data_IF_886603859816
#
_entry.id   IF_886603859816
#
_cell.length_a   1.000
_cell.length_b   1.000
_cell.length_c   1.000
_cell.angle_alpha   90.00
_cell.angle_beta   90.00
_cell.angle_gamma   90.00
#
_symmetry.space_group_name_H-M   'P 1'
#
loop_
_entity.id
_entity.type
_entity.pdbx_description
1 polymer ?
#
# COMPACT_ATOMS: atom_id res chain seq x y z
N UNK A 1 -26.45 -6.64 1.30
CA UNK A 1 -26.80 -6.71 2.54
C UNK A 1 -25.35 -6.53 3.27
N UNK A 2 -25.14 -5.80 3.73
CA UNK A 2 -23.50 -5.34 4.31
C UNK A 2 -23.88 -6.29 5.94
N UNK A 3 -22.74 -6.87 5.97
CA UNK A 3 -22.86 -8.11 7.51
C UNK A 3 -22.63 -7.55 8.47
N UNK A 4 -23.64 -7.71 9.61
CA UNK A 4 -23.26 -7.07 11.22
C UNK A 4 -21.76 -7.05 11.48
N UNK A 5 -21.28 -5.71 11.85
CA UNK A 5 -19.75 -5.39 12.23
C UNK A 5 -19.03 -6.88 13.18
N UNK A 6 -19.87 -6.78 14.23
CA UNK A 6 -19.88 -7.97 15.62
C UNK A 6 -20.26 -9.38 14.86
N UNK A 7 -20.40 -9.74 14.03
CA UNK A 7 -20.41 -10.57 13.29
C UNK A 7 -19.34 -11.18 12.72
N UNK A 8 -18.88 -10.16 11.55
CA UNK A 8 -17.37 -10.59 11.41
C UNK A 8 -16.23 -10.42 12.00
N UNK A 9 -16.57 -9.22 13.11
CA UNK A 9 -15.17 -9.37 14.46
C UNK A 9 -15.84 -10.96 15.14
N UNK A 10 -16.51 -11.45 15.50
CA UNK A 10 -16.61 -12.55 16.24
C UNK A 10 -15.84 -13.82 15.12
N UNK A 11 -16.43 -13.98 14.29
CA UNK A 11 -15.60 -14.45 13.01
C UNK A 11 -14.28 -14.32 12.73
N UNK A 12 -13.76 -13.10 13.05
CA UNK A 12 -12.44 -12.81 12.58
C UNK A 12 -11.69 -13.45 13.98
N UNK A 13 -11.99 -13.39 15.23
CA UNK A 13 -11.92 -13.85 16.35
C UNK A 13 -11.58 -15.26 16.66
N UNK A 14 -12.84 -15.98 16.22
CA UNK A 14 -12.96 -17.39 16.15
C UNK A 14 -11.52 -17.80 15.01
N UNK A 15 -11.22 -17.56 13.94
CA UNK A 15 -10.06 -17.54 13.14
C UNK A 15 -8.81 -17.61 14.05
N UNK A 16 -8.60 -16.44 14.67
CA UNK A 16 -7.56 -16.05 15.55
C UNK A 16 -7.36 -16.51 16.78
N UNK A 17 -7.95 -17.83 17.14
CA UNK A 17 -7.92 -18.88 18.16
C UNK A 17 -7.86 -20.00 17.96
N UNK A 18 -8.04 -20.22 16.29
CA UNK A 18 -8.16 -21.85 16.12
C UNK A 18 -7.04 -21.64 15.44
N UNK A 19 -6.36 -20.56 14.57
CA UNK A 19 -4.98 -20.35 14.21
C UNK A 19 -4.03 -20.36 15.70
N UNK A 20 -4.54 -19.83 16.65
CA UNK A 20 -3.68 -19.08 17.99
C UNK A 20 -3.52 -21.36 18.71
N UNK A 21 -4.51 -21.68 18.82
CA UNK A 21 -4.86 -23.00 19.59
C UNK A 21 -4.26 -24.28 18.51
N UNK A 22 -4.02 -24.22 17.39
CA UNK A 22 -3.57 -25.01 16.63
C UNK A 22 -1.74 -24.93 16.41
N UNK A 23 -1.42 -23.71 16.36
CA UNK A 23 -0.14 -23.05 16.56
C UNK A 23 0.55 -23.50 18.07
N UNK A 24 -0.04 -23.12 19.31
CA UNK A 24 0.01 -23.80 20.59
C UNK A 24 0.45 -25.73 20.34
N UNK A 25 -0.69 -26.42 19.89
CA UNK A 25 -0.03 -27.59 19.69
C UNK A 25 0.84 -28.14 19.21
N UNK A 26 1.76 -27.12 18.15
CA UNK A 26 2.88 -27.35 17.44
C UNK A 26 4.01 -27.04 18.24
N UNK A 27 3.82 -25.70 18.61
CA UNK A 27 4.87 -25.24 19.75
C UNK A 27 5.02 -26.19 20.85
N UNK A 28 3.98 -26.87 21.65
CA UNK A 28 4.29 -27.72 23.40
C UNK A 28 5.09 -28.65 22.31
N UNK A 29 4.89 -29.69 20.96
CA UNK A 29 5.44 -30.68 21.02
C UNK A 29 7.20 -30.21 20.61
N UNK A 30 7.33 -29.38 20.21
CA UNK A 30 8.73 -28.70 19.84
C UNK A 30 9.46 -28.13 20.65
N UNK A 31 9.27 -27.51 22.20
CA UNK A 31 9.60 -27.05 23.25
C UNK A 31 9.42 -28.29 24.18
N UNK A 32 9.14 -29.71 24.15
CA UNK A 32 8.51 -30.56 25.38
C UNK A 32 10.31 -30.84 25.91
N UNK A 33 10.93 -30.56 24.89
CA UNK A 33 12.59 -31.12 25.42
C UNK A 33 13.32 -29.76 25.34
N UNK A 34 12.86 -28.74 25.87
CA UNK A 34 13.89 -27.49 26.53
C UNK A 34 13.38 -27.52 27.58
N UNK A 35 14.40 -26.85 28.65
CA UNK A 35 14.32 -26.59 29.81
C UNK A 35 12.63 -26.10 30.25
N UNK A 36 12.04 -26.84 31.65
CA UNK A 36 10.93 -26.50 31.78
C UNK A 36 10.30 -25.19 31.84
N UNK A 37 11.42 -24.18 32.59
CA UNK A 37 11.21 -22.98 32.64
C UNK A 37 11.26 -22.08 31.39
N UNK A 38 12.06 -22.51 30.54
CA UNK A 38 12.04 -22.25 28.96
C UNK A 38 10.78 -22.30 28.00
N UNK A 39 10.05 -23.38 28.00
CA UNK A 39 9.46 -24.16 27.23
C UNK A 39 7.93 -23.29 27.99
N UNK A 40 7.96 -23.21 29.44
CA UNK A 40 6.21 -22.73 30.06
C UNK A 40 6.46 -21.59 29.51
N UNK A 41 7.50 -20.40 29.71
CA UNK A 41 8.05 -18.95 29.46
C UNK A 41 7.27 -18.50 27.25
N UNK A 42 7.69 -19.65 26.78
CA UNK A 42 7.10 -19.88 25.38
C UNK A 42 6.22 -20.20 25.48
N UNK A 43 5.39 -20.95 25.80
CA UNK A 43 3.84 -20.86 25.67
C UNK A 43 3.07 -20.14 26.44
N UNK A 44 3.14 -19.34 27.45
CA UNK A 44 2.74 -18.05 27.97
C UNK A 44 3.15 -16.98 26.93
N UNK A 45 3.95 -16.79 26.61
CA UNK A 45 4.36 -15.70 24.87
C UNK A 45 3.61 -15.68 24.17
N UNK A 46 3.19 -16.86 23.41
CA UNK A 46 2.39 -17.47 22.71
C UNK A 46 1.01 -16.95 22.81
N UNK A 47 0.31 -17.22 24.33
CA UNK A 47 -0.67 -16.84 24.60
C UNK A 47 -1.21 -15.26 24.68
N UNK A 48 -0.12 -14.26 24.72
CA UNK A 48 0.07 -12.78 25.29
C UNK A 48 -0.03 -12.49 23.32
N UNK A 49 -0.15 -13.01 22.63
CA UNK A 49 -0.10 -12.63 21.13
C UNK A 49 -1.23 -12.33 20.62
N UNK A 50 -2.47 -13.27 21.01
CA UNK A 50 -4.10 -13.25 20.61
C UNK A 50 -4.53 -12.73 21.43
N UNK A 51 -4.42 -12.33 22.83
CA UNK A 51 -4.30 -11.74 23.94
C UNK A 51 -4.44 -10.15 23.55
N UNK A 52 -3.30 -9.77 23.47
CA UNK A 52 -3.52 -8.44 22.21
C UNK A 52 -4.00 -8.03 20.67
N UNK A 53 -3.73 -9.01 20.00
CA UNK A 53 -4.65 -8.53 18.71
C UNK A 53 -5.84 -8.65 19.09
N UNK A 54 -6.95 -9.83 19.63
CA UNK A 54 -8.16 -9.72 20.26
C UNK A 54 -8.85 -8.36 21.06
N UNK A 55 -7.52 -8.03 22.35
CA UNK A 55 -8.09 -6.13 23.28
C UNK A 55 -7.68 -5.34 21.61
N UNK A 56 -7.29 -5.24 20.80
CA UNK A 56 -6.92 -4.24 19.80
C UNK A 56 -7.79 -3.98 19.00
N UNK A 57 -8.58 -5.42 18.58
CA UNK A 57 -9.68 -4.96 17.97
C UNK A 57 -11.04 -4.79 18.34
N UNK A 58 -10.78 -5.15 19.50
CA UNK A 58 -11.99 -4.89 20.44
C UNK A 58 -11.96 -3.04 20.45
N UNK A 59 -10.62 -3.03 21.12
CA UNK A 59 -10.49 -1.88 21.49
C UNK A 59 -10.72 -0.62 20.10
N UNK A 60 -10.51 -0.73 18.93
CA UNK A 60 -10.33 -0.21 17.30
C UNK A 60 -11.68 -0.02 17.47
N UNK A 61 -13.00 -1.44 17.59
CA UNK A 61 -14.19 -0.89 17.15
C UNK A 61 -14.95 -0.32 18.09
N UNK A 62 -14.58 -0.76 19.79
CA UNK A 62 -15.53 -0.66 20.44
C UNK A 62 -15.24 0.84 20.97
N UNK A 63 -14.22 0.98 20.77
CA UNK A 63 -13.51 3.02 21.45
C UNK A 63 -13.86 3.50 19.88
N UNK A 64 -13.90 3.57 18.68
CA UNK A 64 -13.64 4.08 18.10
C UNK A 64 -13.96 5.40 17.88
N UNK A 65 -15.25 5.55 18.32
CA UNK A 65 -15.81 6.97 18.70
C UNK A 65 -15.27 8.45 19.70
N UNK A 66 -14.54 7.66 20.60
CA UNK A 66 -14.32 8.19 21.71
C UNK A 66 -12.56 8.89 21.47
N UNK A 67 -11.99 8.24 20.07
CA UNK A 67 -10.97 8.77 19.72
C UNK A 67 -10.84 9.09 18.58
N UNK A 68 -10.25 10.56 18.15
CA UNK A 68 -10.17 11.77 17.59
C UNK A 68 -9.81 10.74 16.58
N UNK A 69 -10.69 10.95 15.10
CA UNK A 69 -10.24 10.15 13.54
C UNK A 69 -8.86 10.42 13.35
N UNK A 70 -8.37 11.47 13.25
CA UNK A 70 -6.68 11.62 13.31
C UNK A 70 -5.73 10.87 13.71
N UNK A 71 -6.04 10.51 14.91
CA UNK A 71 -6.00 9.57 15.81
C UNK A 71 -5.97 7.86 15.82
N UNK A 72 -6.82 7.84 15.17
CA UNK A 72 -7.40 6.27 15.14
C UNK A 72 -6.13 5.57 14.27
N UNK A 73 -5.60 6.31 13.59
CA UNK A 73 -4.71 5.81 12.49
C UNK A 73 -3.55 5.19 12.97
N UNK A 74 -3.05 5.49 13.96
CA UNK A 74 -1.94 5.20 14.87
C UNK A 74 -2.30 4.02 15.11
N UNK A 75 -3.36 3.76 16.35
CA UNK A 75 -3.87 2.70 16.69
C UNK A 75 -4.22 1.12 15.73
N UNK A 76 -4.50 1.68 14.54
CA UNK A 76 -4.64 1.07 13.20
C UNK A 76 -3.55 0.40 12.75
N UNK A 77 -2.88 1.25 13.03
CA UNK A 77 -0.96 1.20 12.10
C UNK A 77 -0.43 -0.20 13.27
N UNK A 78 -0.70 0.16 14.69
CA UNK A 78 0.32 -0.51 15.58
C UNK A 78 -0.40 -2.17 15.41
N UNK A 79 -2.05 -1.63 15.32
CA UNK A 79 -2.40 -3.16 15.77
C UNK A 79 -2.43 -3.92 14.66
N UNK A 80 -2.68 -3.35 13.60
CA UNK A 80 -2.30 -4.38 12.08
C UNK A 80 -0.87 -4.63 11.92
N UNK A 81 -0.03 -3.58 11.97
CA UNK A 81 1.24 -4.01 12.06
C UNK A 81 1.77 -5.46 13.12
N UNK A 82 1.30 -5.22 14.14
CA UNK A 82 1.55 -6.12 15.39
C UNK A 82 0.63 -7.94 14.81
N UNK A 83 -0.14 -7.65 14.37
CA UNK A 83 -1.22 -8.58 13.41
C UNK A 83 -0.56 -9.62 12.26
N UNK A 84 0.35 -8.33 11.48
CA UNK A 84 1.12 -8.98 10.24
C UNK A 84 2.56 -9.70 10.73
N UNK A 85 2.98 -9.34 11.55
CA UNK A 85 4.30 -9.29 12.48
C UNK A 85 4.12 -10.95 12.89
N UNK A 86 3.08 -11.38 13.50
CA UNK A 86 3.08 -12.63 14.21
C UNK A 86 1.87 -13.30 13.13
N UNK A 87 0.97 -12.94 12.78
CA UNK A 87 -0.02 -14.19 11.94
C UNK A 87 0.48 -14.53 10.63
N UNK A 88 1.44 -13.75 9.97
CA UNK A 88 1.99 -13.84 8.47
C UNK A 88 3.03 -15.53 9.01
N UNK A 89 4.03 -15.12 9.63
CA UNK A 89 4.84 -16.36 10.41
C UNK A 89 4.27 -17.15 10.60
N UNK A 90 2.88 -17.42 12.04
CA UNK A 90 2.34 -18.43 12.13
C UNK A 90 1.68 -19.23 11.06
N UNK A 91 0.97 -18.66 10.25
CA UNK A 91 0.08 -19.17 8.83
C UNK A 91 1.59 -19.82 8.21
N UNK A 92 2.77 -19.71 7.86
CA UNK A 92 3.90 -20.13 7.52
C UNK A 92 4.26 -21.68 8.55
N UNK A 93 4.63 -21.59 9.33
CA UNK A 93 4.76 -22.24 10.70
C UNK A 93 3.66 -23.30 10.33
N UNK A 94 2.42 -22.86 10.46
CA UNK A 94 1.01 -23.73 10.33
C UNK A 94 0.77 -24.77 8.81
N UNK A 95 1.20 -24.17 7.95
CA UNK A 95 1.25 -25.26 6.66
C UNK A 95 3.07 -26.33 6.71
N UNK A 96 3.68 -26.34 7.27
CA UNK A 96 4.64 -26.89 7.70
C UNK A 96 3.91 -28.05 8.51
N UNK A 97 3.47 -27.86 9.74
CA UNK A 97 2.66 -28.30 10.78
C UNK A 97 1.38 -29.25 9.90
N UNK A 98 0.78 -28.90 9.29
CA UNK A 98 -0.63 -29.48 8.48
C UNK A 98 -0.01 -30.52 7.63
N UNK A 99 1.04 -30.29 6.54
CA UNK A 99 2.24 -31.17 6.55
C UNK A 99 2.59 -32.35 7.31
N UNK A 100 3.08 -32.01 8.06
CA UNK A 100 3.31 -33.15 9.48
C UNK A 100 2.44 -33.85 9.75
N UNK A 101 0.89 -33.26 10.11
CA UNK A 101 -0.07 -33.89 10.63
C UNK A 101 -0.55 -34.52 9.81
N UNK A 102 -0.62 -34.27 8.58
CA UNK A 102 -0.99 -35.12 6.89
C UNK A 102 -0.09 -36.28 7.13
N UNK A 103 1.13 -36.37 6.58
CA UNK A 103 2.19 -37.49 6.86
C UNK A 103 1.79 -37.87 8.10
N UNK A 104 1.39 -37.76 9.07
CA UNK A 104 1.21 -38.56 10.26
C UNK A 104 -0.03 -39.35 10.26
N UNK A 105 -0.84 -38.90 9.66
CA UNK A 105 -2.22 -39.13 9.79
C UNK A 105 -2.01 -40.41 8.57
N UNK A 106 -1.74 -40.21 7.02
CA UNK A 106 -1.44 -40.87 6.46
C UNK A 106 -0.56 -42.29 6.81
N UNK A 107 0.51 -42.54 7.65
CA UNK A 107 1.50 -43.40 7.90
C UNK A 107 0.15 -44.39 9.20
N UNK A 108 -0.67 -43.77 9.74
CA UNK A 108 -1.40 -44.11 10.85
C UNK A 108 -2.65 -45.01 10.29
N UNK A 109 -3.20 -44.32 8.97
CA UNK A 109 -4.11 -45.40 8.22
C UNK A 109 -3.78 -46.31 7.16
N UNK A 110 -2.26 -46.22 6.75
CA UNK A 110 -1.69 -47.46 5.80
C UNK A 110 -1.22 -48.18 7.11
N UNK A 111 -0.65 -48.14 7.82
CA UNK A 111 -0.15 -48.87 8.92
C UNK A 111 -1.98 -50.15 9.38
N UNK A 112 -2.81 -49.27 9.85
CA UNK A 112 -3.84 -49.87 9.79
C UNK A 112 -4.50 -50.99 8.78
N UNK A 113 -4.20 -50.00 7.39
CA UNK A 113 -4.80 -51.22 6.30
C UNK A 113 -4.20 -52.24 5.77
N UNK A 114 -2.12 -51.81 6.37
CA UNK A 114 -1.40 -53.07 5.65
C UNK A 114 -1.30 -54.36 6.54
N UNK A 115 -1.83 -54.20 7.56
CA UNK A 115 -1.59 -55.12 8.12
C UNK A 115 -0.55 -55.64 9.48
N UNK A 116 -0.59 -56.18 10.96
CA UNK A 116 0.58 -56.40 11.89
C UNK A 116 2.10 -56.12 11.70
N UNK A 117 3.06 -56.06 11.11
CA UNK A 117 3.95 -55.96 10.44
C UNK A 117 4.22 -54.90 11.42
N UNK A 118 4.89 -55.71 12.46
CA UNK A 118 5.99 -55.14 13.40
C UNK A 118 6.97 -54.12 13.03
N UNK A 119 7.99 -54.72 11.95
CA UNK A 119 9.29 -53.30 11.00
C UNK A 119 8.57 -52.83 10.56
N UNK A 120 7.73 -52.70 9.94
CA UNK A 120 6.65 -51.43 9.00
C UNK A 120 6.43 -50.79 9.92
N UNK A 121 5.98 -50.95 10.98
CA UNK A 121 5.30 -50.11 12.33
C UNK A 121 7.11 -49.04 12.38
N UNK A 122 7.69 -50.02 13.10
CA UNK A 122 8.77 -49.43 13.27
C UNK A 122 9.64 -48.20 12.26
N UNK A 123 9.31 -48.81 11.15
CA UNK A 123 10.37 -47.31 10.04
C UNK A 123 9.32 -46.59 9.89
N UNK A 124 7.51 -46.93 9.85
CA UNK A 124 6.64 -45.68 10.14
C UNK A 124 7.05 -44.39 11.55
N UNK A 125 7.53 -45.24 12.37
CA UNK A 125 7.54 -45.23 13.72
C UNK A 125 8.98 -44.21 13.48
N UNK A 126 10.19 -44.34 12.19
CA UNK A 126 10.75 -43.35 12.50
C UNK A 126 10.18 -41.78 11.87
N UNK A 127 9.40 -41.41 12.56
CA UNK A 127 8.77 -40.11 12.85
C UNK A 127 9.42 -38.95 13.22
N UNK A 128 10.75 -38.91 13.07
CA UNK A 128 11.80 -38.03 13.07
C UNK A 128 11.95 -37.23 11.97
N UNK A 129 11.51 -37.81 10.45
CA UNK A 129 11.38 -36.19 9.78
C UNK A 129 10.36 -35.33 9.72
N UNK A 130 9.03 -35.94 10.29
CA UNK A 130 7.71 -35.36 10.74
C UNK A 130 7.95 -34.01 11.56
N UNK A 131 8.72 -34.30 12.43
CA UNK A 131 9.09 -33.38 13.93
C UNK A 131 10.73 -33.01 13.33
N UNK A 132 11.56 -32.58 12.43
CA UNK A 132 12.54 -31.96 10.92
C UNK A 132 11.63 -30.99 10.80
N UNK A 133 10.01 -31.54 10.03
CA UNK A 133 9.40 -30.37 9.04
C UNK A 133 8.69 -29.52 10.30
N UNK A 134 8.53 -29.43 11.25
CA UNK A 134 8.09 -28.38 12.06
C UNK A 134 9.03 -27.64 12.07
N UNK A 135 10.32 -28.25 12.98
CA UNK A 135 11.78 -27.39 12.48
C UNK A 135 12.00 -26.55 11.88
N UNK A 136 12.10 -27.00 10.60
CA UNK A 136 11.90 -25.68 9.26
C UNK A 136 10.72 -25.18 9.30
N UNK A 137 9.91 -25.29 9.47
CA UNK A 137 8.61 -24.36 9.56
C UNK A 137 8.88 -23.38 10.76
N UNK A 138 9.77 -23.19 11.38
CA UNK A 138 9.97 -22.54 12.20
C UNK A 138 10.53 -21.64 11.88
N UNK A 139 12.35 -22.08 11.30
CA UNK A 139 13.21 -21.21 10.65
C UNK A 139 12.76 -20.36 9.70
N UNK A 140 11.92 -21.21 8.40
CA UNK A 140 11.05 -20.48 7.33
C UNK A 140 10.32 -19.63 7.56
N UNK A 141 9.28 -19.54 8.97
CA UNK A 141 8.37 -18.73 9.32
C UNK A 141 9.47 -17.33 10.22
N UNK A 142 10.99 -17.52 10.71
CA UNK A 142 11.51 -16.42 10.88
C UNK A 142 11.75 -15.19 9.78
N UNK A 143 11.67 -15.82 8.65
CA UNK A 143 11.83 -15.06 7.57
C UNK A 143 10.83 -13.82 7.21
N UNK A 144 9.50 -14.09 7.07
CA UNK A 144 8.48 -13.31 7.23
C UNK A 144 8.72 -12.77 8.66
N UNK A 145 8.89 -13.11 9.24
CA UNK A 145 8.71 -12.31 10.74
C UNK A 145 10.02 -10.76 10.89
N UNK A 146 11.33 -11.53 10.27
CA UNK A 146 12.22 -10.40 9.90
C UNK A 146 12.11 -9.65 8.68
N UNK A 147 11.86 -9.86 7.82
CA UNK A 147 10.72 -8.96 6.90
C UNK A 147 10.35 -8.00 6.65
N UNK A 148 9.12 -8.36 7.85
CA UNK A 148 8.05 -7.75 8.17
C UNK A 148 8.55 -6.35 9.35
N UNK A 149 9.20 -7.14 10.48
CA UNK A 149 10.07 -6.26 11.63
C UNK A 149 10.49 -5.24 10.58
N UNK A 150 11.48 -5.30 9.79
CA UNK A 150 12.31 -4.53 9.09
C UNK A 150 11.23 -3.74 8.26
N UNK A 151 10.80 -4.00 7.72
CA UNK A 151 9.43 -3.16 6.80
C UNK A 151 8.55 -2.37 7.45
N UNK A 152 8.42 -2.49 8.18
CA UNK A 152 7.55 -2.01 10.08
C UNK A 152 9.21 -0.78 10.42
N UNK A 153 9.79 -1.16 10.74
CA UNK A 153 10.83 -0.12 11.27
C UNK A 153 11.85 0.82 10.14
N UNK A 154 12.16 0.34 9.22
CA UNK A 154 12.95 0.69 8.35
C UNK A 154 12.22 0.72 7.11
N UNK A 155 11.59 0.10 6.40
CA UNK A 155 11.35 0.09 4.97
C UNK A 155 10.42 1.17 4.60
N UNK A 156 9.56 1.34 5.24
CA UNK A 156 8.63 2.71 5.41
C UNK A 156 8.73 3.86 5.21
N UNK A 157 10.66 3.68 5.50
CA UNK A 157 10.79 5.03 5.84
C UNK A 157 11.96 5.28 4.62
N UNK A 158 12.37 4.09 3.96
CA UNK A 158 13.62 3.93 2.75
C UNK A 158 12.87 4.65 1.90
N UNK A 159 12.99 6.11 1.51
CA UNK A 159 12.70 6.76 0.34
C UNK A 159 13.33 6.26 -0.92
N UNK A 160 12.97 6.27 -2.18
CA UNK A 160 13.70 5.80 -3.31
C UNK A 160 13.22 6.73 -4.20
N UNK A 161 14.11 7.01 -4.94
CA UNK A 161 14.30 8.09 -5.94
C UNK A 161 14.13 7.24 -7.36
N UNK A 162 13.20 7.16 -8.02
CA UNK A 162 13.36 6.74 -9.50
C UNK A 162 13.63 7.69 -10.47
N UNK A 163 14.32 7.50 -11.47
CA UNK A 163 14.82 8.71 -12.57
C UNK A 163 13.89 7.58 -14.05
N UNK A 164 12.96 8.28 -14.86
CA UNK A 164 12.40 7.61 -15.52
C UNK A 164 12.44 8.50 -17.04
N UNK A 165 13.55 8.15 -17.64
CA UNK A 165 13.72 8.86 -19.05
C UNK A 165 12.18 8.48 -20.45
N UNK A 166 11.30 9.64 -20.81
CA UNK A 166 10.45 9.48 -21.76
C UNK A 166 10.89 9.81 -23.10
N UNK A 167 10.33 9.62 -24.13
CA UNK A 167 10.63 9.90 -25.51
C UNK A 167 9.54 10.30 -26.16
N UNK A 168 9.21 11.47 -26.53
CA UNK A 168 7.70 11.67 -27.29
C UNK A 168 7.87 12.26 -28.45
N UNK A 169 7.21 11.70 -29.50
CA UNK A 169 7.78 12.58 -30.84
C UNK A 169 6.44 14.01 -31.12
N UNK A 170 5.30 14.19 -30.49
CA UNK A 170 4.87 15.37 -30.60
C UNK A 170 5.21 16.11 -29.28
N UNK A 171 6.31 16.05 -28.51
CA UNK A 171 6.23 16.53 -27.38
C UNK A 171 6.86 17.98 -27.75
N UNK A 172 6.42 19.10 -27.79
CA UNK A 172 6.89 20.41 -28.36
C UNK A 172 8.39 20.85 -28.29
N UNK A 173 9.24 21.39 -28.80
CA UNK A 173 10.73 21.79 -28.83
C UNK A 173 11.08 22.52 -27.13
N UNK A 174 10.26 23.41 -26.56
CA UNK A 174 10.78 23.91 -25.74
C UNK A 174 10.80 22.68 -24.24
N UNK A 175 9.81 22.31 -24.40
CA UNK A 175 9.78 21.11 -23.56
C UNK A 175 10.77 20.27 -23.24
N UNK A 176 12.08 20.02 -24.41
CA UNK A 176 12.53 18.85 -24.27
C UNK A 176 14.13 19.15 -23.04
N UNK A 177 13.89 17.78 -22.49
CA UNK A 177 14.42 17.87 -21.19
C UNK A 177 13.92 18.51 -19.54
N UNK A 178 12.65 18.88 -20.31
CA UNK A 178 11.48 19.10 -18.49
C UNK A 178 11.53 17.85 -17.97
N UNK A 179 11.96 18.53 -16.69
CA UNK A 179 11.86 17.52 -15.37
C UNK A 179 10.40 17.59 -14.69
N UNK A 180 9.59 16.63 -14.83
CA UNK A 180 8.46 16.31 -13.91
C UNK A 180 8.79 15.32 -12.96
N UNK A 181 8.73 15.62 -11.71
CA UNK A 181 8.44 14.97 -10.47
C UNK A 181 6.89 14.61 -9.93
N UNK A 182 6.79 13.66 -9.84
CA UNK A 182 5.28 12.40 -9.44
C UNK A 182 5.66 12.02 -8.09
N UNK A 183 5.05 12.66 -7.00
CA UNK A 183 4.55 11.83 -6.06
C UNK A 183 3.10 11.72 -5.86
N UNK A 184 3.11 10.77 -4.57
CA UNK A 184 1.20 10.12 -4.64
C UNK A 184 1.42 9.42 -3.45
N UNK A 185 0.10 9.20 -2.80
CA UNK A 185 -0.33 8.80 -1.33
C UNK A 185 0.52 8.47 -0.32
N UNK A 186 0.46 9.64 0.11
CA UNK A 186 1.59 10.90 1.56
C UNK A 186 0.74 10.08 2.83
N UNK A 187 -0.27 9.86 2.86
CA UNK A 187 -1.38 9.40 4.25
C UNK A 187 -0.66 9.88 5.15
N UNK A 188 -1.04 11.28 5.58
CA UNK A 188 0.10 11.90 6.44
C UNK A 188 0.12 11.52 7.80
N UNK A 189 -1.30 10.84 8.39
CA UNK A 189 -1.95 10.35 9.76
C UNK A 189 -0.74 9.25 9.52
N UNK A 190 0.09 8.62 8.87
CA UNK A 190 0.84 7.70 9.33
C UNK A 190 2.29 8.30 9.94
N UNK A 191 2.48 9.70 9.41
CA UNK A 191 3.69 10.46 10.10
C UNK A 191 3.44 11.49 11.32
N UNK A 192 2.30 11.53 12.16
CA UNK A 192 1.90 12.19 12.94
C UNK A 192 3.27 12.09 13.95
N UNK A 193 3.64 10.95 14.51
CA UNK A 193 4.69 11.07 15.11
C UNK A 193 6.07 10.45 14.72
N UNK A 194 6.45 10.68 13.38
CA UNK A 194 7.00 10.53 13.03
C UNK A 194 7.42 11.92 11.80
N UNK A 195 7.51 13.13 12.19
CA UNK A 195 7.32 14.58 10.50
C UNK A 195 8.23 14.49 10.77
N UNK A 196 9.72 14.17 10.93
CA UNK A 196 11.23 14.50 10.52
C UNK A 196 11.17 13.76 8.93
N UNK A 197 10.72 12.56 8.83
CA UNK A 197 10.46 11.73 7.64
C UNK A 197 9.48 12.20 6.93
N UNK A 198 8.99 13.20 6.87
CA UNK A 198 8.16 14.11 5.85
C UNK A 198 9.30 15.20 5.23
N UNK A 199 9.88 15.98 6.36
CA UNK A 199 10.67 16.71 5.69
C UNK A 199 12.19 16.04 5.41
N UNK A 200 12.62 14.70 5.19
CA UNK A 200 13.47 14.12 4.76
C UNK A 200 13.29 13.44 3.36
N UNK A 201 11.78 13.29 3.34
CA UNK A 201 11.13 13.32 1.52
C UNK A 201 11.31 14.22 1.15
N UNK A 202 10.50 15.91 1.67
CA UNK A 202 10.58 17.34 0.96
C UNK A 202 12.03 17.31 0.47
N UNK A 203 12.96 17.45 1.53
CA UNK A 203 14.29 17.77 1.31
C UNK A 203 14.78 16.79 -0.28
N UNK A 204 14.62 15.63 0.05
CA UNK A 204 15.16 14.95 -1.49
C UNK A 204 14.42 14.96 -2.76
N UNK A 205 12.73 15.36 -2.35
CA UNK A 205 12.32 16.09 -3.91
C UNK A 205 12.71 17.81 -3.83
N UNK A 206 13.03 18.18 -3.40
CA UNK A 206 13.61 19.52 -3.91
C UNK A 206 15.29 19.23 -4.50
N UNK A 207 15.61 18.21 -3.87
CA UNK A 207 17.15 17.74 -4.50
C UNK A 207 17.14 17.30 -5.90
N UNK A 208 16.08 17.24 -6.20
CA UNK A 208 15.69 16.87 -7.80
C UNK A 208 15.59 17.92 -9.14
N UNK A 209 15.66 18.70 -8.28
CA UNK A 209 15.24 20.18 -8.82
C UNK A 209 14.54 19.90 -9.87
N UNK A 210 13.09 19.84 -9.69
CA UNK A 210 12.28 19.24 -11.13
C UNK A 210 11.82 20.80 -10.97
N UNK A 211 10.96 20.77 -12.45
CA UNK A 211 10.43 21.75 -13.23
C UNK A 211 9.21 22.36 -12.44
N UNK A 212 8.58 20.92 -12.78
CA UNK A 212 6.70 20.52 -12.19
C UNK A 212 7.03 19.59 -10.57
N UNK A 213 6.29 19.81 -10.03
CA UNK A 213 5.94 18.53 -8.89
C UNK A 213 4.18 18.05 -9.43
N UNK A 214 3.89 17.14 -9.81
CA UNK A 214 2.86 16.13 -9.55
C UNK A 214 2.02 15.61 -8.45
N UNK A 215 1.31 15.91 -7.71
CA UNK A 215 0.80 14.92 -6.50
C UNK A 215 -0.68 14.44 -7.08
N UNK A 216 -0.54 13.13 -7.05
CA UNK A 216 -1.71 12.31 -7.95
C UNK A 216 -2.11 11.80 -6.94
N UNK A 217 -2.72 11.85 -5.80
CA UNK A 217 -3.91 12.46 -4.57
C UNK A 217 -3.58 11.23 -3.50
N UNK A 218 -4.33 11.37 -2.57
CA UNK A 218 -3.99 10.76 -0.99
C UNK A 218 -3.17 11.63 -0.40
N UNK A 219 -3.69 12.86 -0.16
CA UNK A 219 -2.45 13.40 1.10
C UNK A 219 -2.81 12.95 2.62
N UNK A 220 -4.08 12.52 2.71
CA UNK A 220 -4.59 12.22 4.19
C UNK A 220 -5.28 10.55 4.10
N UNK A 221 -5.51 9.83 4.95
CA UNK A 221 -6.00 8.50 5.19
C UNK A 221 -7.67 8.73 5.20
N UNK A 222 -7.98 9.75 6.01
CA UNK A 222 -9.21 9.75 6.38
C UNK A 222 -9.93 11.17 6.11
N UNK A 223 -9.25 11.87 7.00
CA UNK A 223 -9.65 13.86 7.53
C UNK A 223 -8.52 14.52 7.07
N UNK A 224 -9.07 15.87 7.12
CA UNK A 224 -8.27 16.59 6.53
C UNK A 224 -7.51 16.90 8.14
N UNK A 225 -7.42 17.15 9.19
CA UNK A 225 -6.71 17.25 10.47
C UNK A 225 -5.16 16.64 10.29
N UNK A 226 -5.20 15.55 9.49
CA UNK A 226 -3.81 14.51 9.39
C UNK A 226 -2.98 15.58 8.38
N UNK A 227 -3.36 16.89 8.22
CA UNK A 227 -2.41 17.35 7.62
C UNK A 227 -1.78 18.47 8.16
N UNK A 228 -2.30 18.66 9.48
CA UNK A 228 -2.52 19.71 10.24
C UNK A 228 -1.01 20.16 10.18
N UNK A 229 -0.34 19.22 10.74
CA UNK A 229 1.12 19.69 11.36
C UNK A 229 2.29 19.35 10.07
N UNK A 230 1.80 19.08 8.62
CA UNK A 230 2.69 19.17 7.46
C UNK A 230 2.49 19.93 6.69
N UNK A 231 1.45 21.12 6.79
CA UNK A 231 1.60 22.31 5.78
C UNK A 231 2.62 23.30 5.58
N UNK A 232 3.52 23.19 7.14
CA UNK A 232 4.76 24.10 6.96
C UNK A 232 5.66 23.55 6.21
N UNK A 233 5.76 21.90 6.02
CA UNK A 233 6.96 21.10 5.99
C UNK A 233 6.60 20.98 4.53
N UNK A 234 5.05 21.03 3.81
CA UNK A 234 4.66 20.45 2.42
C UNK A 234 5.03 21.75 1.27
N UNK A 235 5.08 22.92 2.15
CA UNK A 235 4.92 24.28 1.31
C UNK A 235 6.68 24.54 0.97
N UNK A 236 7.72 24.31 1.43
CA UNK A 236 9.40 24.56 1.27
C UNK A 236 9.00 23.75 0.16
N UNK A 237 8.63 22.66 -0.71
CA UNK A 237 8.40 22.31 -1.32
C UNK A 237 8.47 22.82 -3.16
N UNK A 238 9.71 23.26 -3.94
CA UNK A 238 9.72 23.85 -4.74
C UNK A 238 9.87 23.73 -6.33
N UNK A 239 9.28 23.98 -7.23
CA UNK A 239 8.57 24.02 -8.83
C UNK A 239 8.65 24.78 -9.28
N UNK A 240 9.49 25.87 -10.17
CA UNK A 240 9.45 26.62 -10.85
C UNK A 240 8.37 27.41 -12.02
N UNK A 241 8.09 26.19 -12.15
CA UNK A 241 6.64 26.19 -13.16
C UNK A 241 5.66 25.47 -12.57
N UNK A 242 5.51 25.29 -11.26
CA UNK A 242 4.45 25.09 -10.15
C UNK A 242 3.94 23.74 -9.84
N UNK A 243 3.13 23.43 -8.93
CA UNK A 243 2.85 22.18 -8.25
C UNK A 243 1.47 22.39 -8.32
N UNK A 244 1.19 20.89 -8.99
CA UNK A 244 -0.27 20.63 -9.36
C UNK A 244 -0.52 19.46 -8.55
N UNK A 245 -1.95 19.30 -8.04
CA UNK A 245 -2.52 17.87 -7.09
C UNK A 245 -4.07 17.92 -7.59
N UNK A 246 -4.58 16.07 -7.75
CA UNK A 246 -5.36 15.95 -7.72
C UNK A 246 -6.17 15.42 -6.22
N UNK A 247 -7.59 14.65 -6.45
CA UNK A 247 -7.81 13.96 -5.35
C UNK A 247 -7.79 12.87 -5.10
N UNK A 248 -7.20 11.85 -4.35
CA UNK A 248 -7.28 10.70 -4.27
C UNK A 248 -8.66 10.08 -3.50
N UNK A 249 -8.55 8.65 -3.54
CA UNK A 249 -10.12 7.94 -3.08
C UNK A 249 -10.28 8.39 -1.22
N UNK A 250 -9.09 8.41 -0.68
CA UNK A 250 -9.11 8.59 0.72
C UNK A 250 -9.08 10.07 1.49
N UNK A 251 -8.98 10.98 -0.02
CA UNK A 251 -9.05 12.63 0.20
C UNK A 251 -10.48 12.84 0.50
N UNK A 252 -11.48 12.13 -0.17
CA UNK A 252 -13.36 12.42 0.43
C UNK A 252 -13.77 12.16 1.65
N UNK A 253 -13.01 11.66 2.54
CA UNK A 253 -13.24 11.03 3.76
C UNK A 253 -14.36 10.13 3.89
N UNK A 254 -14.07 9.65 2.72
CA UNK A 254 -15.56 8.40 2.37
C UNK A 254 -15.38 6.99 3.25
N UNK A 255 -14.38 6.83 3.98
CA UNK A 255 -14.06 5.54 4.63
C UNK A 255 -14.37 6.49 6.49
N UNK A 256 -14.95 7.59 6.75
CA UNK A 256 -14.92 7.75 7.98
C UNK A 256 -16.89 7.86 8.66
N UNK A 257 -16.87 7.52 9.41
CA UNK A 257 -18.69 7.87 10.19
C UNK A 257 -18.71 9.14 10.50
N UNK A 258 -19.41 10.11 9.70
CA UNK A 258 -19.69 11.43 9.81
C UNK A 258 -21.30 11.58 10.64
N UNK A 259 -21.61 12.55 11.23
CA UNK A 259 -22.49 13.24 11.99
C UNK A 259 -23.99 13.48 11.19
N UNK A 260 -23.17 14.11 9.60
CA UNK A 260 -24.19 14.46 8.77
C UNK A 260 -23.21 14.76 7.48
N UNK A 261 -23.82 14.71 6.70
CA UNK A 261 -23.51 15.32 5.20
C UNK A 261 -22.16 16.49 5.39
N UNK A 262 -22.72 17.31 5.54
CA UNK A 262 -22.12 18.60 5.80
C UNK A 262 -20.75 18.78 6.09
N UNK A 263 -20.90 18.09 7.49
CA UNK A 263 -19.55 17.64 8.29
C UNK A 263 -18.68 17.26 7.29
N UNK A 264 -18.67 16.17 6.48
CA UNK A 264 -17.77 15.62 5.75
C UNK A 264 -17.71 16.85 4.22
N UNK A 265 -18.52 17.48 4.19
CA UNK A 265 -18.37 18.62 3.02
C UNK A 265 -17.44 19.61 3.60
N UNK A 266 -16.92 19.95 4.85
CA UNK A 266 -16.40 20.76 5.57
C UNK A 266 -15.51 20.29 5.47
N UNK A 267 -15.02 19.16 5.75
CA UNK A 267 -13.35 18.07 5.92
C UNK A 267 -13.08 18.52 4.63
N UNK A 268 -13.61 17.98 3.58
CA UNK A 268 -13.17 18.48 2.37
C UNK A 268 -12.75 19.77 1.71
N UNK A 269 -13.54 20.31 2.00
CA UNK A 269 -13.29 21.67 1.87
C UNK A 269 -12.19 22.64 2.32
N UNK A 270 -12.18 21.94 3.80
CA UNK A 270 -10.87 22.15 4.38
C UNK A 270 -9.63 21.58 4.43
N UNK A 271 -9.61 20.33 3.66
CA UNK A 271 -8.46 19.64 2.77
C UNK A 271 -7.64 20.42 2.11
N UNK A 272 -8.69 20.68 0.97
CA UNK A 272 -8.54 21.74 -0.02
C UNK A 272 -7.81 22.94 0.02
N UNK A 273 -8.59 23.64 1.28
CA UNK A 273 -7.54 25.05 1.71
C UNK A 273 -6.62 24.80 2.49
N UNK A 274 -6.23 23.45 2.76
CA UNK A 274 -4.85 23.08 3.45
C UNK A 274 -3.99 22.85 2.43
N UNK A 275 -3.98 22.48 0.83
CA UNK A 275 -3.44 22.17 -0.33
C UNK A 275 -3.19 22.96 -0.87
N UNK A 276 -3.87 24.00 -1.16
CA UNK A 276 -4.08 25.34 -1.60
C UNK A 276 -2.63 25.84 -0.53
N UNK A 277 -2.62 26.00 0.69
CA UNK A 277 -1.58 26.88 1.43
C UNK A 277 -0.33 25.92 1.23
N UNK A 278 0.23 24.83 1.06
CA UNK A 278 1.17 23.82 0.53
C UNK A 278 1.61 24.71 -0.40
N UNK A 279 0.61 25.77 -1.63
CA UNK A 279 1.32 26.07 -2.83
C UNK A 279 0.94 25.25 -4.09
N UNK A 280 -0.28 24.07 -3.68
CA UNK A 280 -0.08 23.00 -4.95
C UNK A 280 -1.60 23.92 -5.39
N UNK A 281 -1.65 23.90 -6.53
CA UNK A 281 -3.14 24.08 -7.24
C UNK A 281 -3.40 22.40 -7.67
N UNK A 282 -4.78 22.96 -6.81
CA UNK A 282 -5.88 21.48 -7.40
C UNK A 282 -6.55 21.33 -8.38
N UNK A 283 -6.28 20.20 -9.09
CA UNK A 283 -7.33 20.22 -10.22
C UNK A 283 -8.64 19.19 -10.17
N UNK A 284 -9.65 19.67 -10.16
CA UNK A 284 -10.68 18.78 -10.16
C UNK A 284 -11.42 18.54 -11.60
N UNK A 285 -11.26 17.52 -12.41
CA UNK A 285 -12.10 17.40 -13.70
C UNK A 285 -11.76 18.75 -14.47
N UNK A 286 -10.43 19.07 -14.74
CA UNK A 286 -9.97 20.59 -15.26
C UNK A 286 -8.78 20.31 -15.89
N UNK A 287 -8.55 21.30 -16.37
CA UNK A 287 -6.77 21.62 -17.40
C UNK A 287 -6.38 22.60 -16.80
N UNK A 288 -4.67 22.39 -17.36
CA UNK A 288 -3.99 23.65 -17.15
C UNK A 288 -3.10 24.08 -18.29
N UNK A 289 -3.21 24.81 -19.24
CA UNK A 289 -2.31 25.03 -19.71
C UNK A 289 -0.67 25.13 -19.23
N UNK A 290 0.01 24.38 -19.43
CA UNK A 290 2.18 24.84 -18.69
C UNK A 290 2.39 25.43 -20.25
N UNK A 291 3.23 26.89 -20.11
CA UNK A 291 3.92 27.11 -21.04
C UNK A 291 5.31 27.49 -21.24
N UNK A 292 5.88 27.47 -22.05
CA UNK A 292 7.67 28.09 -22.16
C UNK A 292 7.65 28.36 -23.57
N UNK A 293 8.13 29.83 -23.79
CA UNK A 293 8.09 30.97 -24.70
C UNK A 293 6.50 30.84 -25.27
N UNK A 294 6.61 30.55 -26.78
CA UNK A 294 5.13 30.45 -27.26
C UNK A 294 4.75 28.81 -27.78
N UNK A 295 5.19 27.67 -26.76
CA UNK A 295 4.66 26.44 -26.55
C UNK A 295 3.67 26.26 -25.65
N UNK A 296 3.61 24.91 -25.87
CA UNK A 296 2.12 25.08 -24.83
C UNK A 296 2.04 23.52 -24.87
N UNK A 297 1.86 22.87 -23.57
CA UNK A 297 1.46 21.40 -23.02
C UNK A 297 0.30 21.50 -22.16
N UNK A 298 -0.94 20.61 -22.26
CA UNK A 298 -1.89 20.30 -21.39
C UNK A 298 -1.54 19.19 -19.99
N UNK A 299 -1.80 20.10 -18.97
CA UNK A 299 -1.58 19.07 -17.71
C UNK A 299 -3.45 18.98 -17.41
N UNK A 300 -3.74 17.78 -17.43
CA UNK A 300 -4.95 17.61 -17.05
C UNK A 300 -5.42 16.96 -15.97
N UNK A 301 -6.16 17.53 -15.02
CA UNK A 301 -6.63 16.90 -13.47
C UNK A 301 -7.77 16.13 -13.14
N UNK A 302 -8.31 14.43 -12.86
CA UNK A 302 -9.46 14.26 -12.71
C UNK A 302 -9.50 13.95 -11.27
N UNK A 303 -10.55 14.17 -11.34
CA UNK A 303 -11.13 13.48 -9.58
C UNK A 303 -11.07 11.85 -9.38
N UNK A 304 -11.07 11.58 -8.11
CA UNK A 304 -11.06 10.00 -8.34
C UNK A 304 -12.08 9.20 -9.14
N UNK A 305 -11.33 7.87 -9.88
CA UNK A 305 -12.37 7.43 -10.50
C UNK A 305 -11.61 6.20 -10.53
N UNK A 306 -12.14 5.05 -10.02
CA UNK A 306 -11.83 3.84 -9.25
C UNK A 306 -12.73 2.46 -9.72
N UNK A 307 -12.31 1.25 -10.29
CA UNK A 307 -13.58 -0.02 -10.10
C UNK A 307 -13.86 0.21 -9.03
N UNK A 308 -15.18 -0.26 -8.68
CA UNK A 308 -15.85 -0.82 -7.52
C UNK A 308 -15.00 -1.55 -6.52
N UNK A 309 -15.24 -1.29 -4.85
CA UNK A 309 -15.97 -0.15 -4.08
C UNK A 309 -15.68 1.16 -4.36
N UNK A 310 -14.23 1.65 -4.57
CA UNK A 310 -14.29 2.82 -4.96
C UNK A 310 -14.73 4.02 -5.81
N UNK A 311 -15.09 5.22 -5.78
CA UNK A 311 -15.44 6.19 -6.59
C UNK A 311 -15.39 6.50 -7.53
N UNK A 312 -16.60 6.75 -8.37
CA UNK A 312 -15.81 7.34 -9.60
C UNK A 312 -16.32 9.18 -9.49
N UNK A 313 -15.51 9.62 -8.68
CA UNK A 313 -16.39 11.53 -8.96
C UNK A 313 -15.37 11.99 -10.51
N UNK A 314 -14.83 10.95 -10.77
CA UNK A 314 -13.66 11.93 -11.70
C UNK A 314 -14.43 11.58 -13.33
N UNK A 315 -14.76 13.01 -14.00
CA UNK A 315 -14.77 13.23 -15.25
C UNK A 315 -14.04 13.58 -16.73
N UNK A 316 -13.02 13.18 -16.97
CA UNK A 316 -12.17 13.23 -18.22
C UNK A 316 -12.95 13.62 -19.55
N UNK A 317 -14.70 13.82 -19.84
CA UNK A 317 -14.40 14.44 -20.54
C UNK A 317 -14.69 15.97 -20.33
N UNK A 318 -14.96 16.41 -19.22
CA UNK A 318 -14.95 17.82 -18.87
C UNK A 318 -13.35 18.11 -18.50
N UNK A 319 -12.61 17.82 -18.18
CA UNK A 319 -11.50 17.84 -17.80
C UNK A 319 -10.25 17.68 -18.82
N UNK A 320 -10.70 17.67 -20.10
CA UNK A 320 -10.86 17.62 -22.00
C UNK A 320 -11.26 18.71 -22.45
N UNK A 321 -11.95 19.62 -22.04
CA UNK A 321 -13.07 20.65 -22.32
C UNK A 321 -11.56 21.97 -22.54
N UNK A 322 -11.90 22.19 -23.91
CA UNK A 322 -11.08 23.25 -24.49
C UNK A 322 -9.46 22.80 -24.66
N UNK A 323 -9.38 21.46 -24.15
CA UNK A 323 -8.27 20.59 -25.00
C UNK A 323 -7.76 20.33 -26.43
N UNK A 324 -6.80 21.01 -27.30
CA UNK A 324 -7.11 20.44 -28.53
C UNK A 324 -6.27 19.21 -28.93
N UNK A 325 -6.52 18.42 -29.93
CA UNK A 325 -6.03 17.32 -30.25
C UNK A 325 -5.07 17.37 -30.59
N UNK A 326 -3.84 18.29 -30.72
CA UNK A 326 -2.78 18.32 -31.46
C UNK A 326 -1.54 18.45 -30.23
N UNK A 327 -2.38 19.39 -29.40
CA UNK A 327 -1.47 19.13 -27.69
C UNK A 327 -1.06 17.98 -27.35
N UNK A 328 0.06 17.85 -26.68
CA UNK A 328 1.05 17.08 -25.96
C UNK A 328 -0.13 17.30 -24.43
N UNK A 329 -0.30 15.73 -24.02
CA UNK A 329 -1.18 15.88 -22.94
C UNK A 329 -1.02 15.19 -21.72
N UNK A 330 -0.39 15.47 -20.33
CA UNK A 330 -0.17 15.03 -19.02
C UNK A 330 -1.57 14.66 -18.37
N UNK A 331 -2.34 13.53 -18.20
CA UNK A 331 -3.42 13.29 -17.13
C UNK A 331 -2.87 12.90 -15.72
N UNK A 332 -3.17 13.50 -14.97
CA UNK A 332 -3.08 13.10 -13.01
C UNK A 332 -4.57 12.47 -13.12
N UNK A 333 -4.77 10.91 -12.89
CA UNK A 333 -5.38 10.32 -12.23
C UNK A 333 -5.40 9.47 -11.21
N UNK A 334 -5.90 9.67 -10.17
CA UNK A 334 -5.25 8.45 -9.07
C UNK A 334 -5.14 7.02 -9.39
N UNK A 335 -6.46 6.30 -9.40
CA UNK A 335 -6.67 4.80 -9.77
C UNK A 335 -6.08 4.92 -10.62
N UNK A 336 -5.14 3.49 -11.09
CA UNK A 336 -4.94 3.39 -12.70
C UNK A 336 -5.72 2.19 -13.58
N UNK A 337 -6.65 2.30 -12.86
CA UNK A 337 -7.80 1.20 -13.33
C UNK A 337 -8.53 2.99 -14.60
N UNK A 338 -8.31 3.54 -14.03
CA UNK A 338 -9.38 4.59 -14.99
C UNK A 338 -8.55 4.94 -16.47
N UNK A 339 -7.18 4.65 -16.67
CA UNK A 339 -6.65 4.72 -17.83
C UNK A 339 -6.84 3.06 -18.44
N UNK A 340 -6.63 2.19 -18.13
CA UNK A 340 -7.34 0.72 -18.70
C UNK A 340 -8.93 0.99 -18.95
N UNK A 341 -9.97 1.53 -18.58
CA UNK A 341 -11.28 2.06 -18.80
C UNK A 341 -11.36 3.25 -19.13
N UNK A 342 -10.84 4.43 -19.43
CA UNK A 342 -11.60 5.37 -19.76
C UNK A 342 -10.26 6.01 -20.90
N UNK A 343 -8.82 5.83 -20.78
CA UNK A 343 -8.04 6.56 -21.52
C UNK A 343 -7.39 5.27 -22.84
N UNK A 344 -7.57 4.54 -22.54
CA UNK A 344 -6.34 3.56 -23.25
C UNK A 344 -7.69 3.05 -24.67
N UNK A 345 -6.82 3.60 -25.92
CA UNK A 345 -7.35 3.79 -26.86
C UNK A 345 -8.54 4.02 -27.14
N UNK A 346 -9.03 4.82 -26.42
CA UNK A 346 -10.11 5.74 -26.44
C UNK A 346 -10.34 7.36 -26.40
N UNK A 347 -8.84 7.54 -26.15
CA UNK A 347 -8.47 8.79 -26.04
C UNK A 347 -6.87 9.25 -26.95
N UNK A 348 -6.35 10.26 -26.84
CA UNK A 348 -4.76 10.46 -27.85
C UNK A 348 -4.14 11.42 -26.17
N UNK A 349 -4.41 10.85 -24.97
CA UNK A 349 -3.09 11.04 -23.66
C UNK A 349 -2.16 10.25 -24.21
N UNK A 350 -0.81 11.48 -24.19
CA UNK A 350 0.57 10.92 -24.43
C UNK A 350 0.54 9.91 -23.00
N UNK A 351 0.70 10.65 -21.88
CA UNK A 351 1.07 10.14 -20.69
C UNK A 351 -0.07 10.30 -19.13
N UNK A 352 -0.28 9.09 -18.49
CA UNK A 352 -1.11 9.02 -17.50
C UNK A 352 -0.04 8.87 -16.40
N UNK A 353 -0.59 9.50 -15.33
CA UNK A 353 0.41 9.39 -13.98
C UNK A 353 -0.63 8.77 -12.99
N UNK A 354 -0.54 8.09 -12.11
CA UNK A 354 -1.51 7.11 -10.90
C UNK A 354 -1.07 7.16 -10.22
N UNK A 355 -0.85 6.77 -9.10
CA UNK A 355 -1.02 6.14 -8.10
C UNK A 355 -1.73 5.31 -6.88
N UNK A 356 -2.06 5.06 -6.12
CA UNK A 356 -3.66 4.35 -5.35
C UNK A 356 -3.01 2.90 -4.47
N UNK A 357 -1.74 2.01 -5.58
CA UNK A 357 -1.92 0.92 -5.11
C UNK A 357 -1.06 0.34 -4.28
N UNK A 358 -0.35 1.51 -4.05
CA UNK A 358 1.14 1.13 -3.22
C UNK A 358 1.95 -0.20 -3.76
N UNK A 359 1.83 -0.84 -4.72
CA UNK A 359 2.09 -2.20 -4.72
C UNK A 359 1.42 -3.10 -3.99
N UNK A 360 0.60 -3.19 -3.09
CA UNK A 360 0.21 -3.53 -1.73
C UNK A 360 1.25 -2.92 -0.56
N UNK A 361 2.26 -2.46 -0.74
CA UNK A 361 3.43 -2.07 0.45
C UNK A 361 4.52 -3.44 0.49
N UNK A 362 4.22 -4.54 -0.52
CA UNK A 362 4.49 -5.53 -0.54
C UNK A 362 4.85 -6.48 -1.69
N UNK A 363 6.37 -6.42 -2.15
CA UNK A 363 6.54 -7.04 -3.45
C UNK A 363 7.84 -7.63 -3.26
N UNK A 364 8.35 -8.48 -4.13
CA UNK A 364 9.19 -8.94 -4.99
C UNK A 364 9.75 -8.24 -6.04
N UNK A 365 11.00 -7.60 -6.61
CA UNK A 365 11.56 -7.07 -7.73
C UNK A 365 12.80 -7.42 -8.12
N UNK A 366 13.13 -8.57 -8.61
CA UNK A 366 14.20 -9.00 -9.47
C UNK A 366 14.32 -8.55 -10.72
N UNK A 367 15.57 -8.67 -11.64
CA UNK A 367 16.20 -8.28 -12.86
C UNK A 367 14.94 -9.68 -13.71
N UNK A 368 14.28 -8.59 -14.14
CA UNK A 368 13.76 -9.61 -15.20
C UNK A 368 12.30 -10.22 -15.08
N UNK A 369 11.89 -9.96 -13.13
CA UNK A 369 10.46 -10.56 -12.50
C UNK A 369 9.94 -9.80 -11.79
N UNK A 370 9.06 -9.00 -11.82
CA UNK A 370 8.30 -8.40 -10.38
C UNK A 370 6.87 -9.35 -10.14
N UNK A 371 6.42 -9.24 -8.71
CA UNK A 371 5.57 -9.76 -8.60
C UNK A 371 5.23 -8.74 -7.15
N UNK A 372 3.99 -8.59 -6.98
CA UNK A 372 3.26 -8.31 -5.22
C UNK A 372 1.35 -8.71 -5.78
N UNK A 373 1.22 -9.14 -4.60
CA UNK A 373 -0.44 -9.58 -4.27
C UNK A 373 -1.59 -8.31 -4.52
N UNK A 374 -0.71 -7.14 -5.24
CA UNK A 374 -1.48 -6.30 -5.60
C UNK A 374 -1.82 -6.86 -6.98
N UNK A 375 -1.28 -7.66 -7.41
CA UNK A 375 -1.60 -8.14 -9.41
C UNK A 375 -2.63 -9.11 -9.29
N UNK A 376 -2.97 -9.54 -8.34
CA UNK A 376 -4.47 -10.25 -7.86
C UNK A 376 -5.83 -9.54 -8.11
N UNK A 377 -5.74 -8.00 -8.46
CA UNK A 377 -6.58 -6.73 -8.22
C UNK A 377 -6.36 -6.26 -9.66
N UNK A 378 -4.88 -5.86 -9.51
CA UNK A 378 -4.69 -4.54 -10.44
C UNK A 378 -3.85 -5.55 -11.70
N UNK A 379 -4.25 -5.11 -13.28
CA UNK A 379 -3.56 -5.20 -14.36
C UNK A 379 -1.79 -4.21 -14.39
N UNK A 380 -2.45 -3.02 -14.07
CA UNK A 380 -0.96 -2.03 -13.74
C UNK A 380 -0.88 -1.68 -12.30
N UNK A 381 -0.01 -1.31 -11.41
CA UNK A 381 -0.19 -1.45 -10.36
C UNK A 381 1.55 -0.78 -9.71
N UNK A 382 2.26 -0.83 -10.62
CA UNK A 382 3.88 -0.49 -10.33
C UNK A 382 4.69 0.31 -11.31
N UNK A 383 5.49 1.53 -11.30
CA UNK A 383 6.48 1.68 -12.46
C UNK A 383 5.52 1.79 -14.12
N UNK A 384 6.64 2.14 -14.80
CA UNK A 384 6.09 2.34 -15.80
C UNK A 384 5.71 1.33 -17.23
N UNK A 385 4.07 1.53 -17.90
CA UNK A 385 3.99 0.31 -18.41
C UNK A 385 3.37 1.54 -20.16
N UNK A 386 3.49 1.02 -21.40
CA UNK A 386 3.42 1.42 -22.53
C UNK A 386 2.41 0.49 -23.31
N UNK A 387 1.29 1.26 -23.85
CA UNK A 387 0.60 0.52 -25.02
C UNK A 387 0.24 1.41 -26.23
N UNK A 388 1.23 1.45 -27.43
CA UNK A 388 0.82 1.79 -28.47
C UNK A 388 1.64 3.49 -27.79
N UNK A 389 1.48 4.77 -28.76
CA UNK A 389 1.77 5.58 -28.29
C UNK A 389 1.63 6.43 -26.45
N UNK A 390 0.54 5.68 -25.87
CA UNK A 390 -0.08 5.82 -24.62
C UNK A 390 0.74 5.46 -23.34
N UNK A 391 1.13 5.86 -22.54
CA UNK A 391 1.83 5.77 -21.15
C UNK A 391 1.29 5.90 -20.36
N UNK A 392 1.32 4.62 -18.85
CA UNK A 392 1.17 5.05 -17.75
C UNK A 392 2.36 4.67 -16.84
N UNK A 393 2.43 5.60 -15.79
CA UNK A 393 3.14 5.42 -14.93
C UNK A 393 2.02 5.23 -13.51
N UNK A 394 2.30 4.08 -12.77
CA UNK A 394 1.80 3.85 -11.38
C UNK A 394 3.26 3.83 -10.17
N UNK A 395 2.62 5.23 -9.64
CA UNK A 395 3.71 5.69 -8.39
C UNK A 395 3.38 4.61 -7.22
N UNK A 396 4.17 4.07 -6.22
CA UNK A 396 3.88 3.29 -5.70
C UNK A 396 3.84 3.83 -3.83
N UNK A 397 3.14 5.12 -3.73
CA UNK A 397 3.29 6.02 -2.93
C UNK A 397 4.55 6.35 -2.01
N UNK A 398 4.25 7.61 -1.32
CA UNK A 398 5.20 7.81 -0.40
C UNK A 398 5.19 7.26 1.35
N UNK A 399 3.79 7.47 1.39
CA UNK A 399 3.47 6.50 2.46
C UNK A 399 3.27 5.34 2.77
N UNK A 400 1.80 5.05 4.12
CA UNK A 400 1.46 4.00 4.21
C UNK A 400 0.05 3.83 4.90
N UNK A 401 -0.65 2.88 4.19
CA UNK A 401 -2.15 2.51 5.07
C UNK A 401 -2.45 1.16 5.01
N UNK A 402 -2.94 1.11 6.21
CA UNK A 402 -3.68 -0.38 7.03
C UNK A 402 -2.06 -1.15 7.01
N UNK A 403 -1.30 -1.35 6.50
CA UNK A 403 -0.23 -2.45 6.97
C UNK A 403 1.41 -0.78 7.40
N UNK A 404 1.84 -1.09 8.48
CA UNK A 404 2.60 0.30 8.82
C UNK A 404 3.88 -0.28 8.31
N UNK A 405 4.05 -0.95 6.71
CA UNK A 405 5.47 -1.01 7.00
C UNK A 405 5.56 -1.49 5.40
N UNK A 406 7.01 -1.63 4.25
CA UNK A 406 7.12 -1.27 3.25
C UNK A 406 8.18 -2.70 2.95
N UNK A 407 7.66 -3.42 2.27
CA UNK A 407 9.06 -4.54 1.73
C UNK A 407 8.79 -5.09 0.63
N UNK A 408 10.28 -4.81 0.11
CA UNK A 408 10.48 -5.34 -1.32
C UNK A 408 9.71 -3.51 -2.60
N UNK A 409 9.05 -2.95 -1.66
CA UNK A 409 8.30 -1.76 -2.37
C UNK A 409 8.53 -0.65 -1.48
N UNK A 410 9.56 0.09 -1.72
CA UNK A 410 10.03 1.13 -1.10
C UNK A 410 9.16 2.17 -1.34
N UNK A 411 9.04 3.68 -0.57
CA UNK A 411 8.74 4.85 -0.23
C UNK A 411 8.81 5.41 -2.19
N UNK A 412 8.36 5.83 -2.72
CA UNK A 412 8.83 6.28 -4.20
C UNK A 412 8.60 7.85 -4.67
N UNK A 413 9.23 8.55 -4.98
CA UNK A 413 9.45 9.69 -5.38
C UNK A 413 10.01 9.50 -6.66
N UNK A 414 9.27 9.92 -8.00
CA UNK A 414 9.47 9.70 -9.11
C UNK A 414 9.95 10.74 -10.35
N UNK A 415 11.38 10.95 -10.67
CA UNK A 415 11.40 11.97 -11.72
C UNK A 415 11.59 11.53 -13.33
N UNK A 416 10.55 12.18 -13.63
CA UNK A 416 10.71 11.97 -15.39
C UNK A 416 11.72 13.03 -16.00
N UNK A 417 12.42 12.62 -16.95
CA UNK A 417 12.93 13.71 -17.92
C UNK A 417 12.45 13.46 -19.57
N UNK A 418 11.66 14.44 -19.69
CA UNK A 418 10.54 14.19 -20.66
C UNK A 418 11.33 14.66 -22.34
N UNK A 419 11.89 14.36 -22.71
CA UNK A 419 12.51 14.81 -24.21
C UNK A 419 11.66 14.61 -25.50
N UNK A 420 11.99 15.16 -26.42
CA UNK A 420 11.41 14.86 -27.82
C UNK A 420 12.41 13.90 -28.71
N UNK A 421 11.86 13.54 -29.36
CA UNK A 421 12.84 12.70 -30.07
C UNK A 421 11.46 11.28 -30.44
N UNK A 422 11.82 10.34 -31.86
CA UNK A 422 11.72 9.04 -31.99
C UNK A 422 12.09 8.09 -31.09
N UNK A 423 10.99 7.70 -30.53
CA UNK A 423 11.55 6.34 -29.77
C UNK A 423 12.53 4.94 -29.82
#
# INVERSE_FOLDING_TARGET
MRANPLIVISLFIIVILFIDFYAYIGLRRITDRLKKKLSKTILIIHWIIPAVTISGLIFIFGFRGSIPAAEQIIYVHFFSGFFFLFYIPKIVFLLFKLIEDLIRVSAKVTSKAVTKNEQLNEKLNKISRAKFLSRIGIITAGIPFVSILYGIGIGRFNFTVRKVPLIFKNLPSAFNGIKILQISDFHLGGFINNKHQVEEAVDLINDQQADIILFTGDFVNNVSSEMDEFVTILSRIKAPMGKYSILGNHDYGDYVQWNSEQEKEDNLNRLISLQNKTGFKLLRNENELLKIDNEEISLIGVENWGLPPFPQYGNLNEALSGVTQNQFKILMSHDPTHWDQQVLGKTNIDLTLSGHTHGAQFGIEIPGWRWSPVNLRYKHWGGLYQEAEQYLYVNTGIGFIGFPGRIGMPPEITVFTINRGIA
#
